data_IF_088734933756
#
_entry.id   IF_088734933756
#
_cell.length_a   1.000
_cell.length_b   1.000
_cell.length_c   1.000
_cell.angle_alpha   90.00
_cell.angle_beta   90.00
_cell.angle_gamma   90.00
#
_symmetry.space_group_name_H-M   'P 1'
#
loop_
_entity.id
_entity.type
_entity.pdbx_description
1 polymer ?
#
# COMPACT_ATOMS: atom_id res chain seq x y z
N UNK A 1 11.32 -19.98 -4.92
CA UNK A 1 9.80 -19.51 -4.58
C UNK A 1 8.82 -20.45 -4.25
N UNK A 2 8.14 -19.81 -3.08
CA UNK A 2 6.95 -19.96 -2.41
C UNK A 2 5.71 -19.52 -2.75
N UNK A 3 4.44 -20.17 -3.49
CA UNK A 3 3.60 -19.30 -4.13
C UNK A 3 2.33 -20.14 -4.39
N UNK A 4 1.32 -19.76 -4.67
CA UNK A 4 0.08 -20.13 -5.13
C UNK A 4 -0.29 -19.56 -6.48
N UNK A 5 -0.57 -20.28 -7.79
CA UNK A 5 -1.46 -19.74 -8.51
C UNK A 5 -2.73 -19.12 -8.39
N UNK A 6 -3.56 -18.46 -9.17
CA UNK A 6 -5.04 -17.60 -8.96
C UNK A 6 -5.60 -18.92 -8.60
N UNK A 7 -5.55 -20.18 -9.50
CA UNK A 7 -6.56 -21.52 -9.46
C UNK A 7 -6.54 -22.16 -8.21
N UNK A 8 -5.45 -22.03 -7.47
CA UNK A 8 -5.08 -22.75 -5.97
C UNK A 8 -4.08 -23.96 -5.74
N UNK A 9 -3.07 -23.61 -6.77
CA UNK A 9 -2.14 -24.67 -7.60
C UNK A 9 -1.02 -24.10 -6.95
N UNK A 10 -0.20 -25.02 -5.85
CA UNK A 10 1.07 -24.67 -5.04
C UNK A 10 1.96 -24.59 -5.66
N UNK A 11 2.89 -23.41 -5.95
CA UNK A 11 4.15 -23.47 -6.69
C UNK A 11 5.22 -23.70 -5.00
N UNK A 12 5.78 -24.65 -5.63
CA UNK A 12 7.49 -25.00 -4.89
C UNK A 12 8.56 -24.82 -5.11
N UNK A 13 9.48 -24.10 -5.25
CA UNK A 13 10.22 -24.05 -6.42
C UNK A 13 11.68 -23.87 -5.73
N UNK A 14 12.56 -24.95 -5.21
CA UNK A 14 13.59 -24.73 -4.52
C UNK A 14 14.87 -24.99 -5.51
N UNK A 15 15.72 -24.69 -5.26
CA UNK A 15 17.10 -24.24 -6.23
C UNK A 15 17.84 -25.91 -6.22
N UNK A 16 17.53 -26.58 -5.38
CA UNK A 16 18.01 -28.55 -5.40
C UNK A 16 16.97 -29.10 -6.57
N UNK A 17 15.65 -28.23 -6.44
CA UNK A 17 14.48 -29.75 -7.49
C UNK A 17 14.73 -28.86 -8.89
N UNK A 18 15.00 -27.37 -8.98
CA UNK A 18 14.74 -27.04 -10.31
C UNK A 18 15.66 -26.22 -10.58
N UNK A 19 16.89 -26.77 -10.94
CA UNK A 19 18.57 -26.05 -11.30
C UNK A 19 17.92 -25.19 -12.65
N UNK A 20 17.13 -25.57 -13.43
CA UNK A 20 17.21 -25.33 -14.94
C UNK A 20 16.24 -23.71 -15.23
N UNK A 21 15.29 -23.91 -14.27
CA UNK A 21 13.91 -22.80 -14.79
C UNK A 21 15.06 -21.07 -14.96
N UNK A 22 14.64 -21.27 -16.49
CA UNK A 22 15.76 -19.94 -17.34
C UNK A 22 14.53 -19.43 -18.11
N UNK A 23 14.84 -18.29 -18.90
CA UNK A 23 14.69 -17.86 -19.95
C UNK A 23 15.30 -16.78 -20.70
N UNK A 24 15.52 -16.77 -21.64
CA UNK A 24 16.11 -15.88 -22.92
C UNK A 24 15.23 -14.71 -23.68
N UNK A 25 16.10 -13.65 -22.79
CA UNK A 25 15.05 -12.71 -23.51
C UNK A 25 15.99 -11.77 -25.01
N UNK A 26 15.25 -11.99 -25.94
CA UNK A 26 16.36 -11.26 -27.28
C UNK A 26 15.91 -9.51 -27.22
N UNK A 27 17.23 -9.10 -27.52
CA UNK A 27 17.05 -7.84 -27.19
C UNK A 27 15.92 -7.13 -28.49
N UNK A 28 14.67 -6.34 -27.96
CA UNK A 28 13.52 -6.03 -28.64
C UNK A 28 14.54 -4.50 -28.88
N UNK A 29 14.12 -3.65 -29.98
CA UNK A 29 14.20 -2.19 -30.60
C UNK A 29 12.75 -1.14 -30.32
N UNK A 30 13.17 -0.43 -28.97
CA UNK A 30 11.72 -0.11 -28.53
C UNK A 30 12.27 1.08 -27.74
N UNK A 31 11.26 1.87 -27.30
CA UNK A 31 11.46 3.37 -26.41
C UNK A 31 12.05 2.97 -25.51
N UNK A 32 12.71 3.92 -25.20
CA UNK A 32 13.45 4.15 -23.57
C UNK A 32 11.90 3.82 -22.48
N UNK A 33 12.16 3.23 -21.18
CA UNK A 33 11.43 3.01 -20.39
C UNK A 33 9.96 2.09 -20.49
N UNK A 34 9.81 1.18 -21.66
CA UNK A 34 9.61 0.00 -21.61
C UNK A 34 9.73 -1.00 -20.86
N UNK A 35 8.65 -1.93 -20.04
CA UNK A 35 8.13 -2.80 -19.40
C UNK A 35 7.54 -4.13 -19.74
N UNK A 36 8.64 -5.39 -19.14
CA UNK A 36 7.70 -6.54 -19.12
C UNK A 36 7.72 -7.28 -18.28
N UNK A 37 6.67 -8.23 -18.16
CA UNK A 37 6.60 -9.21 -16.86
C UNK A 37 7.39 -10.53 -17.48
N UNK A 38 7.91 -10.39 -16.31
CA UNK A 38 8.59 -12.01 -15.87
C UNK A 38 7.58 -13.14 -15.42
N UNK A 39 6.78 -13.91 -16.29
CA UNK A 39 6.17 -14.93 -15.99
C UNK A 39 6.31 -16.48 -15.50
N UNK A 40 6.14 -16.72 -13.98
CA UNK A 40 6.46 -18.13 -13.94
C UNK A 40 4.97 -18.55 -14.01
N UNK A 41 4.98 -19.94 -15.49
CA UNK A 41 3.74 -20.62 -15.96
C UNK A 41 3.81 -21.91 -15.35
N UNK A 42 2.82 -22.56 -14.62
CA UNK A 42 3.03 -23.96 -14.17
C UNK A 42 2.48 -24.98 -14.74
N UNK A 43 2.62 -26.36 -15.26
CA UNK A 43 2.02 -26.93 -16.14
C UNK A 43 1.56 -28.43 -15.41
N UNK A 44 0.79 -28.52 -14.47
CA UNK A 44 0.58 -29.10 -13.64
C UNK A 44 0.49 -30.90 -14.48
N UNK A 45 -0.60 -30.96 -15.67
CA UNK A 45 -0.42 -31.82 -16.00
C UNK A 45 0.58 -32.59 -16.67
N UNK A 46 1.77 -31.70 -16.83
CA UNK A 46 3.43 -32.53 -17.51
C UNK A 46 3.91 -32.27 -16.72
N UNK A 47 4.14 -33.97 -15.77
CA UNK A 47 4.82 -34.64 -15.33
C UNK A 47 6.38 -34.86 -15.73
N UNK A 48 6.89 -33.95 -14.68
CA UNK A 48 8.61 -34.70 -14.90
C UNK A 48 9.36 -35.41 -13.33
N UNK A 49 9.26 -36.70 -13.71
CA UNK A 49 10.32 -37.42 -12.58
C UNK A 49 11.17 -36.67 -12.08
N UNK A 50 11.01 -37.00 -11.12
CA UNK A 50 11.76 -36.37 -9.76
C UNK A 50 12.36 -36.95 -8.66
N UNK A 51 13.34 -36.61 -7.77
CA UNK A 51 13.85 -37.69 -6.54
C UNK A 51 14.96 -38.23 -7.09
N UNK A 52 15.32 -39.14 -6.12
CA UNK A 52 16.64 -40.06 -6.60
C UNK A 52 16.09 -41.08 -6.34
N UNK A 53 16.73 -41.84 -7.69
CA UNK A 53 15.92 -43.64 -7.84
C UNK A 53 16.72 -44.17 -6.70
N UNK A 54 15.85 -45.20 -6.48
CA UNK A 54 16.84 -46.66 -5.61
C UNK A 54 17.68 -47.42 -6.74
N UNK A 55 18.72 -47.38 -6.54
CA UNK A 55 19.33 -48.36 -6.55
C UNK A 55 19.09 -49.79 -7.29
N UNK A 56 18.46 -50.24 -6.04
CA UNK A 56 18.34 -51.53 -5.69
C UNK A 56 16.27 -51.83 -6.62
N UNK A 57 16.03 -51.06 -7.23
CA UNK A 57 15.12 -50.70 -7.92
C UNK A 57 14.97 -51.43 -9.03
N UNK A 58 14.17 -52.31 -9.47
CA UNK A 58 13.99 -53.17 -10.80
C UNK A 58 12.81 -53.27 -11.59
N UNK A 59 12.43 -52.59 -12.40
CA UNK A 59 13.09 -51.44 -13.24
C UNK A 59 13.41 -50.03 -12.55
N UNK A 60 14.86 -49.36 -12.59
CA UNK A 60 14.73 -48.02 -12.08
C UNK A 60 14.02 -47.11 -12.14
N UNK A 61 13.06 -46.59 -11.21
CA UNK A 61 12.36 -45.47 -11.50
C UNK A 61 12.62 -44.45 -10.48
N UNK A 62 12.25 -43.07 -11.15
CA UNK A 62 11.64 -42.15 -10.10
C UNK A 62 10.96 -42.04 -8.89
N UNK A 63 11.23 -41.91 -7.64
CA UNK A 63 10.26 -41.96 -6.82
C UNK A 63 9.24 -40.80 -6.44
N UNK A 64 9.23 -40.45 -6.97
CA UNK A 64 8.52 -38.27 -7.58
C UNK A 64 8.51 -38.31 -8.72
N UNK A 65 7.05 -37.37 -8.55
CA UNK A 65 6.91 -36.56 -10.01
C UNK A 65 6.83 -34.89 -9.55
N UNK A 66 6.96 -34.37 -10.50
CA UNK A 66 7.26 -33.04 -10.46
C UNK A 66 6.38 -32.11 -11.40
N UNK A 67 5.44 -30.65 -11.51
CA UNK A 67 4.98 -30.45 -12.79
C UNK A 67 6.30 -29.50 -13.47
N UNK A 68 5.83 -29.34 -14.97
CA UNK A 68 6.76 -28.55 -15.50
C UNK A 68 6.54 -26.95 -15.20
N UNK A 69 7.73 -26.10 -15.13
CA UNK A 69 7.38 -24.88 -15.04
C UNK A 69 8.30 -24.39 -16.14
N UNK A 70 7.70 -23.05 -16.32
CA UNK A 70 8.43 -22.06 -17.36
C UNK A 70 8.43 -20.54 -17.20
N UNK A 71 9.08 -20.07 -17.07
CA UNK A 71 9.44 -19.03 -17.39
C UNK A 71 9.17 -18.53 -18.79
N UNK A 72 8.31 -17.44 -18.58
CA UNK A 72 8.40 -16.44 -20.06
C UNK A 72 8.55 -15.05 -19.51
N UNK A 73 8.96 -14.30 -20.56
CA UNK A 73 9.14 -12.61 -20.77
C UNK A 73 8.01 -11.53 -21.25
N UNK A 74 7.30 -11.41 -21.00
CA UNK A 74 5.90 -10.63 -21.54
C UNK A 74 5.77 -9.07 -22.18
N UNK A 75 5.65 -8.73 -23.10
CA UNK A 75 5.41 -6.80 -22.40
C UNK A 75 4.41 -6.76 -21.67
N UNK A 76 4.32 -5.62 -20.73
CA UNK A 76 3.51 -5.16 -19.76
C UNK A 76 2.72 -4.42 -20.68
N UNK A 77 1.10 -5.11 -20.47
CA UNK A 77 0.34 -4.63 -20.73
C UNK A 77 -1.17 -4.17 -19.62
N UNK A 78 -1.86 -3.19 -19.91
CA UNK A 78 -2.62 -2.97 -18.76
C UNK A 78 -4.17 -3.71 -19.24
N UNK A 79 -4.44 -4.45 -18.29
CA UNK A 79 -5.53 -5.10 -18.26
C UNK A 79 -5.54 -6.83 -18.60
N UNK A 80 -4.02 -6.90 -18.92
CA UNK A 80 -4.05 -8.64 -19.48
C UNK A 80 -4.49 -9.74 -18.18
N UNK A 81 -5.04 -10.48 -18.59
CA UNK A 81 -6.05 -11.58 -17.37
C UNK A 81 -4.65 -12.85 -17.93
N UNK A 82 -3.71 -12.54 -16.93
CA UNK A 82 -2.36 -13.98 -17.15
C UNK A 82 -3.21 -15.33 -16.93
N UNK A 83 -2.58 -16.46 -17.74
CA UNK A 83 -3.47 -17.75 -17.51
C UNK A 83 -3.38 -18.33 -15.74
N UNK A 84 -4.17 -18.82 -15.78
CA UNK A 84 -4.60 -19.52 -13.77
C UNK A 84 -3.77 -20.17 -13.02
N UNK A 85 -3.15 -20.69 -14.12
CA UNK A 85 -1.36 -21.27 -13.56
C UNK A 85 -0.57 -20.63 -13.88
N UNK A 86 -0.35 -19.18 -13.72
CA UNK A 86 0.45 -18.08 -14.29
C UNK A 86 0.72 -17.13 -12.95
N UNK A 87 1.44 -16.78 -12.48
CA UNK A 87 2.34 -15.28 -11.70
C UNK A 87 3.53 -14.58 -12.01
N UNK A 88 3.21 -13.30 -12.29
CA UNK A 88 4.09 -12.75 -12.47
C UNK A 88 5.58 -12.50 -10.98
N UNK A 89 6.41 -13.18 -11.46
CA UNK A 89 7.42 -13.28 -10.42
C UNK A 89 8.32 -11.94 -10.26
N UNK A 90 8.52 -11.10 -11.72
CA UNK A 90 9.22 -9.74 -11.80
C UNK A 90 9.18 -8.84 -12.39
N UNK A 91 9.90 -8.00 -12.93
CA UNK A 91 9.66 -7.31 -13.69
C UNK A 91 11.11 -6.83 -15.02
N UNK A 92 10.83 -6.29 -15.77
CA UNK A 92 12.14 -6.05 -16.57
C UNK A 92 12.16 -5.01 -17.25
N UNK A 93 12.69 -4.06 -17.20
CA UNK A 93 12.82 -2.71 -17.23
C UNK A 93 14.01 -2.55 -18.32
N UNK A 94 13.82 -2.01 -19.61
CA UNK A 94 14.66 -1.47 -20.21
C UNK A 94 15.03 0.29 -19.34
N UNK A 95 16.61 0.52 -19.00
CA UNK A 95 16.97 1.59 -18.64
C UNK A 95 17.37 2.83 -20.17
N UNK A 96 17.51 3.71 -19.49
CA UNK A 96 17.84 5.10 -20.35
C UNK A 96 19.09 4.80 -21.43
N UNK A 97 20.25 3.55 -20.57
CA UNK A 97 21.38 3.11 -21.26
C UNK A 97 21.18 1.90 -22.42
N UNK A 98 19.80 2.04 -22.95
CA UNK A 98 19.62 0.75 -23.71
C UNK A 98 20.10 -0.76 -22.96
N UNK A 99 20.34 -0.36 -21.66
CA UNK A 99 20.66 -1.94 -21.04
C UNK A 99 19.08 -2.58 -20.13
N UNK A 100 19.08 -3.90 -19.80
CA UNK A 100 17.95 -4.42 -19.16
C UNK A 100 18.41 -4.43 -17.80
N UNK A 101 17.09 -3.81 -17.26
CA UNK A 101 17.81 -4.03 -15.46
C UNK A 101 16.52 -5.07 -14.67
N UNK A 102 16.69 -5.63 -14.03
CA UNK A 102 15.33 -6.24 -13.28
C UNK A 102 14.84 -4.98 -12.18
N UNK A 103 13.39 -4.87 -12.35
CA UNK A 103 12.97 -3.47 -10.96
C UNK A 103 12.63 -4.27 -9.76
N UNK A 104 13.57 -3.71 -8.88
CA UNK A 104 13.94 -4.04 -7.53
C UNK A 104 12.76 -3.69 -6.39
N UNK A 105 12.22 -2.86 -7.32
CA UNK A 105 11.04 -2.09 -6.57
C UNK A 105 9.93 -3.33 -6.68
N UNK A 106 9.70 -3.90 -7.56
CA UNK A 106 8.52 -4.58 -7.98
C UNK A 106 8.15 -5.68 -6.63
N UNK A 107 6.81 -5.70 -6.41
CA UNK A 107 6.44 -6.41 -5.66
C UNK A 107 5.66 -7.75 -5.90
N UNK A 108 6.19 -9.19 -6.01
CA UNK A 108 5.68 -10.14 -6.42
C UNK A 108 4.13 -10.19 -5.27
N UNK A 109 2.93 -10.74 -6.12
CA UNK A 109 1.78 -11.01 -5.67
C UNK A 109 1.92 -11.82 -4.52
N UNK A 110 1.73 -11.28 -3.05
CA UNK A 110 2.02 -11.89 -2.14
C UNK A 110 0.88 -12.10 -1.51
N UNK A 111 0.58 -13.01 -0.56
CA UNK A 111 -0.65 -13.28 -0.13
C UNK A 111 -1.04 -12.59 1.92
N UNK A 112 0.75 -12.29 2.22
CA UNK A 112 0.94 -11.79 3.28
C UNK A 112 1.84 -10.89 3.58
N UNK A 113 1.39 -9.36 4.12
CA UNK A 113 2.60 -8.42 4.11
C UNK A 113 3.73 -8.96 4.95
N UNK A 114 4.24 -10.65 5.51
CA UNK A 114 5.29 -10.98 5.67
C UNK A 114 5.79 -11.82 4.85
N UNK A 115 5.46 -11.63 3.36
CA UNK A 115 5.60 -12.65 2.41
C UNK A 115 7.02 -11.70 1.36
N UNK A 116 7.36 -10.75 1.67
CA UNK A 116 8.12 -10.02 0.82
C UNK A 116 8.57 -8.75 2.06
N UNK A 117 10.23 -8.49 1.84
CA UNK A 117 11.05 -7.45 2.85
C UNK A 117 10.06 -6.24 2.88
N UNK A 118 9.81 -5.52 1.52
CA UNK A 118 9.43 -4.47 1.44
C UNK A 118 8.06 -3.97 1.67
N UNK A 119 7.22 -5.68 2.25
CA UNK A 119 5.87 -5.48 2.37
C UNK A 119 5.93 -5.19 4.12
N UNK A 120 7.14 -6.05 4.51
CA UNK A 120 6.99 -6.33 6.19
C UNK A 120 7.76 -4.74 6.59
N UNK A 121 8.33 -3.89 6.09
CA UNK A 121 9.00 -2.78 6.26
C UNK A 121 7.60 -1.43 5.76
N UNK A 122 6.94 -1.96 4.72
CA UNK A 122 5.53 -1.51 4.70
C UNK A 122 4.62 -1.17 5.59
N UNK A 123 4.62 -2.67 6.38
CA UNK A 123 3.32 -2.35 7.33
C UNK A 123 4.01 -2.57 8.60
N UNK A 124 5.08 -2.22 8.94
CA UNK A 124 6.05 -1.82 9.90
C UNK A 124 5.38 0.12 9.67
N UNK A 125 5.99 0.78 8.85
CA UNK A 125 5.55 2.30 8.94
C UNK A 125 3.92 2.28 9.01
N UNK A 126 3.24 2.12 8.24
CA UNK A 126 1.67 1.56 8.66
C UNK A 126 1.05 1.71 10.02
N UNK A 127 1.96 0.88 10.76
CA UNK A 127 1.43 0.73 11.76
C UNK A 127 2.17 1.93 13.01
N UNK A 128 3.20 2.46 12.54
CA UNK A 128 3.83 4.07 13.11
C UNK A 128 2.96 4.81 12.95
N UNK A 129 2.60 5.02 11.61
CA UNK A 129 1.65 6.36 11.14
C UNK A 129 0.08 6.47 11.21
N UNK A 130 -0.29 5.28 11.70
CA UNK A 130 -1.37 5.35 12.47
C UNK A 130 -1.34 5.09 13.65
N UNK A 131 -0.54 4.72 14.74
CA UNK A 131 -0.41 5.23 16.28
C UNK A 131 0.36 6.71 16.37
N UNK A 132 0.89 7.44 15.08
CA UNK A 132 1.23 8.50 15.60
C UNK A 132 -0.24 9.53 15.14
N UNK A 133 -0.88 9.34 13.98
CA UNK A 133 -2.17 9.83 13.89
C UNK A 133 -3.34 9.96 14.88
N UNK A 134 -3.29 8.73 15.68
CA UNK A 134 -4.24 8.39 16.87
C UNK A 134 -3.98 9.31 17.72
N UNK A 135 -2.36 9.34 17.93
CA UNK A 135 -1.92 10.37 19.07
C UNK A 135 -2.41 11.45 18.91
N UNK A 136 -1.96 12.17 17.65
CA UNK A 136 -2.01 13.36 17.02
C UNK A 136 -3.55 14.08 17.53
N UNK A 137 -4.55 13.23 16.70
CA UNK A 137 -6.31 13.33 17.06
C UNK A 137 -6.55 13.49 18.27
N UNK A 138 -5.80 12.51 19.01
CA UNK A 138 -6.42 12.82 20.83
C UNK A 138 -5.59 13.86 21.71
N UNK A 139 -4.58 14.07 21.21
CA UNK A 139 -4.26 15.86 21.72
C UNK A 139 -5.04 16.75 21.11
N UNK A 140 -5.18 16.99 19.85
CA UNK A 140 -6.19 18.42 19.30
C UNK A 140 -7.15 17.81 19.98
N UNK A 141 -7.83 17.20 20.06
CA UNK A 141 -9.62 17.04 20.52
C UNK A 141 -9.10 17.20 22.18
N UNK A 142 -8.59 16.66 23.22
CA UNK A 142 -8.21 17.56 24.36
C UNK A 142 -7.55 19.14 24.55
N UNK A 143 -6.78 19.25 23.57
CA UNK A 143 -6.86 21.26 23.10
C UNK A 143 -8.30 22.00 23.33
N UNK A 144 -9.08 21.74 21.95
CA UNK A 144 -10.25 22.00 21.87
C UNK A 144 -11.16 21.76 23.09
N UNK A 145 -11.12 20.67 23.95
CA UNK A 145 -11.96 20.68 24.98
C UNK A 145 -11.53 21.35 26.36
N UNK A 146 -10.30 21.50 26.59
CA UNK A 146 -9.69 22.83 27.29
C UNK A 146 -10.33 24.31 27.39
N UNK A 147 -10.28 24.86 25.75
CA UNK A 147 -10.60 25.97 25.20
C UNK A 147 -11.81 26.83 25.63
N UNK A 148 -12.29 27.39 26.48
CA UNK A 148 -12.88 28.11 26.93
C UNK A 148 -14.40 28.87 25.95
N UNK A 149 -14.30 28.93 24.71
CA UNK A 149 -14.93 29.07 23.17
C UNK A 149 -14.78 28.47 22.26
N UNK A 150 -15.02 27.87 21.81
CA UNK A 150 -15.18 27.28 20.16
C UNK A 150 -15.74 27.89 19.48
N UNK A 151 -15.24 27.44 18.30
CA UNK A 151 -15.38 28.14 17.18
C UNK A 151 -15.94 27.09 15.96
N UNK A 152 -16.11 27.70 14.78
CA UNK A 152 -16.77 26.87 13.39
C UNK A 152 -15.57 26.19 13.45
N UNK A 153 -14.24 26.15 13.16
CA UNK A 153 -13.27 25.23 12.94
C UNK A 153 -13.20 24.24 13.89
N UNK A 154 -12.79 24.90 15.31
CA UNK A 154 -12.98 23.72 16.36
C UNK A 154 -13.99 22.62 16.25
N UNK A 155 -15.05 23.11 15.97
CA UNK A 155 -16.42 21.97 16.05
C UNK A 155 -15.94 21.19 15.15
N UNK A 156 -16.02 21.91 13.73
CA UNK A 156 -15.50 20.93 12.58
C UNK A 156 -14.16 20.21 12.65
N UNK A 157 -13.28 20.56 13.09
CA UNK A 157 -12.24 19.70 13.53
C UNK A 157 -12.71 18.53 14.64
N UNK A 158 -13.07 18.77 15.67
CA UNK A 158 -13.99 18.10 16.57
C UNK A 158 -14.61 16.72 15.61
N UNK A 159 -15.50 16.75 14.89
CA UNK A 159 -16.20 16.32 13.65
C UNK A 159 -15.54 15.30 13.35
N UNK A 160 -14.67 15.33 13.06
CA UNK A 160 -13.43 14.50 12.20
C UNK A 160 -12.23 14.23 12.79
N UNK A 161 -12.02 14.67 13.92
CA UNK A 161 -11.19 13.91 14.80
C UNK A 161 -12.00 12.84 15.41
N UNK A 162 -13.13 12.85 15.86
CA UNK A 162 -13.62 12.01 16.25
C UNK A 162 -13.89 10.85 15.61
N UNK A 163 -14.65 10.97 14.10
CA UNK A 163 -14.74 9.75 13.05
C UNK A 163 -13.38 9.04 13.09
N UNK A 164 -12.62 9.86 12.50
CA UNK A 164 -11.24 9.17 12.71
C UNK A 164 -10.51 8.34 13.68
N UNK A 165 -10.93 8.85 14.99
CA UNK A 165 -10.45 7.86 15.90
C UNK A 165 -11.52 6.60 16.45
N UNK A 166 -12.55 6.58 15.86
CA UNK A 166 -14.03 5.84 16.26
C UNK A 166 -13.30 4.71 14.94
N UNK A 167 -12.72 5.10 13.24
CA UNK A 167 -12.82 4.21 12.75
C UNK A 167 -11.50 3.23 13.44
N UNK A 168 -10.08 4.10 13.40
CA UNK A 168 -9.51 3.25 13.97
C UNK A 168 -9.32 2.63 14.94
N UNK A 169 -10.07 2.97 16.15
CA UNK A 169 -10.54 2.01 17.45
C UNK A 169 -10.91 0.68 16.86
N UNK A 170 -12.01 0.87 15.72
CA UNK A 170 -12.60 -0.37 15.36
C UNK A 170 -11.67 -1.34 14.24
N UNK A 171 -10.18 -0.96 14.32
CA UNK A 171 -9.35 -1.61 13.46
C UNK A 171 -8.53 -1.66 14.23
N UNK A 172 -8.14 -1.87 15.42
CA UNK A 172 -7.26 -1.75 16.60
C UNK A 172 -6.81 -3.61 17.08
N UNK A 173 -7.78 -3.99 16.93
CA UNK A 173 -7.46 -5.70 17.19
C UNK A 173 -6.58 -6.49 16.35
N UNK A 174 -6.97 -5.94 14.93
CA UNK A 174 -6.73 -6.60 13.79
C UNK A 174 -5.31 -6.35 13.77
N UNK A 175 -4.80 -5.06 14.11
CA UNK A 175 -3.71 -4.60 13.87
C UNK A 175 -2.39 -4.62 14.94
N UNK A 176 -3.56 -5.64 16.12
CA UNK A 176 -2.40 -5.61 17.40
C UNK A 176 -2.08 -7.33 17.32
N UNK A 177 -2.93 -8.13 16.74
CA UNK A 177 -2.84 -9.47 16.86
C UNK A 177 -2.25 -10.04 16.02
N UNK A 178 -2.42 -9.32 14.88
CA UNK A 178 -1.76 -10.08 13.57
C UNK A 178 -1.17 -9.41 12.77
N UNK A 179 -1.20 -8.50 12.37
CA UNK A 179 -0.75 -7.41 11.63
C UNK A 179 0.02 -8.02 10.34
N UNK A 180 1.21 -8.61 10.37
CA UNK A 180 2.03 -9.31 9.39
C UNK A 180 1.48 -10.29 8.23
N UNK A 181 0.61 -10.87 8.98
CA UNK A 181 -0.34 -12.01 8.07
C UNK A 181 -1.60 -11.49 7.19
N UNK A 182 -1.94 -10.16 7.85
CA UNK A 182 -2.76 -9.43 7.05
C UNK A 182 -2.45 -9.56 5.23
N UNK A 183 -3.21 -9.66 4.57
CA UNK A 183 -3.36 -9.67 2.88
C UNK A 183 -2.74 -7.91 2.54
N UNK A 184 -2.02 -7.74 1.63
CA UNK A 184 -2.06 -6.28 1.14
C UNK A 184 -2.93 -5.66 0.55
N UNK A 185 -3.77 -6.44 0.10
CA UNK A 185 -5.55 -6.49 -0.23
C UNK A 185 -6.12 -5.49 1.49
N UNK A 186 -6.38 -6.20 2.25
CA UNK A 186 -7.19 -5.84 3.54
C UNK A 186 -6.27 -5.02 3.90
N UNK A 187 -5.19 -4.81 4.03
CA UNK A 187 -4.22 -3.54 4.45
C UNK A 187 -4.55 -1.82 3.32
N UNK A 188 -4.97 -2.46 1.89
CA UNK A 188 -5.38 -1.25 1.35
C UNK A 188 -7.32 -0.62 1.72
N UNK A 189 -7.59 -2.16 1.94
CA UNK A 189 -9.08 -1.95 2.42
C UNK A 189 -9.14 -0.99 3.62
N UNK A 190 -8.29 -1.39 4.75
CA UNK A 190 -8.28 -0.31 6.18
C UNK A 190 -8.12 1.19 6.00
N UNK A 191 -7.07 1.17 5.14
CA UNK A 191 -6.12 2.70 4.74
C UNK A 191 -7.14 3.19 3.87
N UNK A 192 -8.34 2.32 2.82
CA UNK A 192 -9.43 3.45 2.02
C UNK A 192 -10.34 3.48 2.84
N UNK A 193 -10.98 2.93 3.64
CA UNK A 193 -11.85 2.93 4.88
C UNK A 193 -11.84 4.41 5.54
N UNK A 194 -9.98 4.47 6.46
CA UNK A 194 -9.96 5.53 7.06
C UNK A 194 -9.68 6.90 6.30
N UNK A 195 -9.46 6.93 5.02
CA UNK A 195 -9.26 7.54 3.77
C UNK A 195 -11.27 8.07 3.83
N UNK A 196 -12.10 7.22 3.46
CA UNK A 196 -13.20 7.17 3.18
C UNK A 196 -13.82 7.53 4.46
N UNK A 197 -13.08 7.74 5.89
CA UNK A 197 -14.09 8.20 7.16
C UNK A 197 -13.81 9.94 6.95
N UNK A 198 -12.70 10.03 6.86
CA UNK A 198 -11.97 11.52 6.69
C UNK A 198 -13.35 12.25 5.28
N UNK A 199 -13.43 11.78 4.94
CA UNK A 199 -14.14 12.33 3.66
C UNK A 199 -15.51 12.18 4.30
N UNK A 200 -16.21 11.36 4.70
CA UNK A 200 -17.63 11.19 5.00
C UNK A 200 -17.88 12.28 5.72
N UNK A 201 -16.72 12.85 7.30
CA UNK A 201 -16.75 13.78 8.03
C UNK A 201 -17.03 14.94 7.60
N UNK A 202 -16.24 15.32 6.01
CA UNK A 202 -16.90 16.68 5.75
C UNK A 202 -18.37 16.52 5.79
N UNK A 203 -19.35 15.51 5.12
CA UNK A 203 -20.59 15.38 5.00
C UNK A 203 -21.51 15.99 6.14
N UNK A 204 -20.96 15.81 7.15
CA UNK A 204 -21.86 16.16 8.63
C UNK A 204 -21.23 17.85 8.70
N UNK A 205 -20.41 18.45 8.33
CA UNK A 205 -20.24 19.67 7.89
C UNK A 205 -20.64 20.64 7.69
N UNK A 206 -21.31 21.87 8.02
CA UNK A 206 -21.55 22.48 6.70
C UNK A 206 -20.62 23.04 5.48
N UNK A 207 -21.35 23.66 4.18
CA UNK A 207 -20.19 23.74 3.37
C UNK A 207 -19.43 25.38 3.43
N UNK A 208 -20.04 26.30 4.40
CA UNK A 208 -19.28 27.52 4.89
C UNK A 208 -17.99 26.98 5.58
N UNK A 209 -18.14 26.10 7.07
CA UNK A 209 -17.45 25.67 7.93
C UNK A 209 -16.79 24.81 7.32
N UNK A 210 -16.73 24.07 6.45
CA UNK A 210 -15.63 23.25 5.82
C UNK A 210 -14.80 23.93 4.84
N UNK A 211 -15.13 24.78 4.09
CA UNK A 211 -14.39 25.77 3.18
C UNK A 211 -13.42 26.65 4.23
N UNK A 212 -14.07 26.89 5.33
CA UNK A 212 -13.46 27.66 6.57
C UNK A 212 -12.15 26.58 7.34
N UNK A 213 -12.39 25.13 7.34
CA UNK A 213 -11.97 24.41 8.04
C UNK A 213 -10.75 23.95 7.05
N UNK A 214 -10.58 23.79 5.56
CA UNK A 214 -9.76 23.11 4.62
C UNK A 214 -8.98 24.82 4.28
N UNK A 215 -9.23 26.33 4.83
CA UNK A 215 -8.56 27.56 4.36
C UNK A 215 -7.44 27.05 5.86
N UNK A 216 -8.06 26.54 6.90
CA UNK A 216 -7.64 26.50 8.28
C UNK A 216 -6.17 25.04 7.95
N UNK A 217 -6.60 24.91 7.17
CA UNK A 217 -5.39 23.26 6.83
C UNK A 217 -4.53 24.15 5.99
N UNK A 218 -4.84 24.71 4.96
CA UNK A 218 -4.03 25.04 3.67
C UNK A 218 -2.96 26.14 4.55
N UNK A 219 -3.06 26.68 5.95
CA UNK A 219 -2.53 27.55 6.12
C UNK A 219 -1.44 26.57 7.72
N UNK A 220 -1.37 25.85 7.73
CA UNK A 220 -0.59 24.73 8.65
C UNK A 220 0.17 24.02 7.54
N UNK A 221 -0.37 23.39 6.39
CA UNK A 221 0.73 22.44 5.98
C UNK A 221 0.61 23.04 4.57
N UNK A 222 0.25 23.74 3.31
CA UNK A 222 0.30 24.44 2.58
C UNK A 222 -0.41 23.93 1.53
N UNK A 223 -1.00 22.86 1.51
CA UNK A 223 -2.03 22.55 0.54
C UNK A 223 -2.79 23.11 0.40
N UNK A 224 -3.51 23.43 -0.91
CA UNK A 224 -4.75 24.38 -1.05
C UNK A 224 -5.95 22.85 -0.83
N UNK A 225 -6.94 23.94 -0.38
CA UNK A 225 -8.83 22.95 0.06
C UNK A 225 -9.07 21.81 -1.57
N UNK A 226 -8.57 22.71 -2.41
CA UNK A 226 -8.79 21.84 -3.46
C UNK A 226 -7.77 20.76 -3.80
N UNK A 227 -6.45 20.79 -3.55
CA UNK A 227 -5.62 19.97 -3.57
C UNK A 227 -5.83 18.78 -2.34
N UNK A 228 -6.14 19.00 -1.38
CA UNK A 228 -6.15 18.01 -0.39
C UNK A 228 -7.45 17.35 -0.34
N UNK A 229 -8.87 17.76 -0.61
CA UNK A 229 -9.46 17.30 -1.14
C UNK A 229 -9.77 15.95 -2.50
N UNK A 230 -8.99 16.90 -3.54
CA UNK A 230 -8.85 15.81 -4.51
C UNK A 230 -7.82 14.86 -4.38
N UNK A 231 -6.62 15.07 -3.41
CA UNK A 231 -5.71 13.72 -3.06
C UNK A 231 -6.86 12.52 -2.25
N UNK A 232 -7.63 12.88 -1.28
CA UNK A 232 -8.20 11.95 -0.44
C UNK A 232 -9.47 11.49 -1.61
N UNK A 233 -9.80 12.14 -2.61
CA UNK A 233 -10.54 11.34 -3.70
C UNK A 233 -10.34 10.48 -4.25
N UNK A 234 -8.77 11.01 -4.86
CA UNK A 234 -8.36 9.75 -5.90
C UNK A 234 -7.88 8.77 -4.97
N UNK A 235 -7.09 9.01 -3.94
CA UNK A 235 -7.00 7.93 -3.23
C UNK A 235 -8.02 6.35 -2.97
N UNK A 236 -8.95 7.45 -2.20
CA UNK A 236 -10.76 6.63 -2.04
C UNK A 236 -10.98 5.90 -3.51
N UNK A 237 -11.09 6.59 -4.60
CA UNK A 237 -11.35 5.54 -6.34
C UNK A 237 -10.10 4.82 -6.70
N UNK A 238 -8.81 5.07 -5.62
CA UNK A 238 -8.05 3.80 -6.28
C UNK A 238 -8.50 2.23 -6.17
N UNK A 239 -8.17 1.67 -7.58
CA UNK A 239 -8.26 0.46 -7.83
C UNK A 239 -6.91 -0.36 -7.55
N UNK A 240 -7.49 -1.62 -6.46
CA UNK A 240 -6.07 -2.50 -6.26
C UNK A 240 -5.77 -3.54 -6.95
N UNK A 241 -4.83 -3.28 -7.47
CA UNK A 241 -4.19 -4.24 -8.53
C UNK A 241 -2.54 -5.22 -7.75
N UNK A 242 -3.35 -6.80 -7.67
CA UNK A 242 -2.67 -7.68 -7.02
C UNK A 242 -1.29 -7.81 -7.84
N UNK A 243 -0.94 -7.77 -9.11
CA UNK A 243 -0.30 -7.84 -9.90
C UNK A 243 1.32 -6.47 -9.90
N UNK A 244 0.68 -5.67 -9.10
CA UNK A 244 1.63 -4.01 -8.66
C UNK A 244 1.11 -3.95 -7.46
N UNK A 245 1.19 -4.42 -6.63
CA UNK A 245 1.19 -4.12 -4.69
C UNK A 245 2.09 -2.88 -4.55
N UNK A 246 3.14 -2.71 -5.16
CA UNK A 246 4.10 -1.19 -4.76
C UNK A 246 3.37 -0.21 -5.36
N UNK A 247 2.71 -0.17 -6.01
CA UNK A 247 1.87 0.89 -6.40
C UNK A 247 0.68 1.22 -5.59
N UNK A 248 0.18 0.38 -4.90
CA UNK A 248 -1.02 0.30 -4.11
C UNK A 248 -0.29 0.65 -2.23
N UNK A 249 1.01 0.12 -1.96
CA UNK A 249 1.63 0.67 -0.86
C UNK A 249 2.08 1.93 -0.92
N UNK A 250 2.46 2.44 -2.14
CA UNK A 250 3.23 3.70 -2.47
C UNK A 250 2.23 4.71 -2.26
N UNK A 251 0.81 4.56 -2.85
CA UNK A 251 -0.17 5.58 -2.64
C UNK A 251 -0.42 5.63 -0.92
N UNK A 252 -0.53 4.55 -0.28
CA UNK A 252 -0.80 3.94 1.28
C UNK A 252 0.48 5.12 1.86
N UNK A 253 1.55 5.26 1.72
CA UNK A 253 2.39 5.88 2.47
C UNK A 253 2.52 7.22 2.50
N UNK A 254 2.34 7.96 0.67
CA UNK A 254 1.92 8.60 0.62
C UNK A 254 0.45 9.82 1.29
N UNK A 255 -0.31 8.92 1.65
CA UNK A 255 -1.65 9.66 1.87
C UNK A 255 -1.44 9.57 3.49
N UNK A 256 -1.18 8.60 4.49
CA UNK A 256 -0.64 8.20 5.74
C UNK A 256 0.05 10.02 6.07
N UNK A 257 1.75 9.70 5.29
CA UNK A 257 2.67 11.16 5.52
C UNK A 257 1.90 11.99 5.29
N UNK A 258 0.86 12.48 4.50
CA UNK A 258 -0.01 13.45 4.18
C UNK A 258 -0.85 13.86 5.37
N UNK A 259 -1.45 12.90 5.90
CA UNK A 259 -2.26 12.96 6.99
C UNK A 259 -1.62 13.00 8.39
N UNK A 260 -0.51 12.80 9.04
CA UNK A 260 0.74 12.64 10.05
C UNK A 260 0.95 13.92 9.93
N UNK A 261 1.59 14.47 8.87
CA UNK A 261 1.99 15.60 8.79
C UNK A 261 0.88 16.56 9.17
N UNK A 262 -0.59 16.81 8.23
CA UNK A 262 -1.32 17.91 9.28
C UNK A 262 -1.58 17.69 10.52
N UNK A 263 -2.14 16.62 10.81
CA UNK A 263 -2.33 16.22 12.45
C UNK A 263 -1.36 16.43 13.18
N UNK A 264 -0.06 16.45 13.03
CA UNK A 264 1.03 16.54 13.93
C UNK A 264 1.02 18.07 13.84
N UNK A 265 1.64 18.96 12.95
CA UNK A 265 1.30 20.57 12.92
C UNK A 265 0.42 20.85 13.80
N UNK A 266 -0.77 20.76 13.49
CA UNK A 266 -2.51 21.36 14.13
C UNK A 266 -2.08 20.98 16.04
N UNK A 267 -1.26 19.67 16.20
CA UNK A 267 -0.98 18.67 17.47
C UNK A 267 0.10 19.98 18.12
N UNK A 268 0.77 20.82 17.26
CA UNK A 268 2.02 21.43 17.97
C UNK A 268 1.29 22.81 18.79
N UNK A 269 -0.18 23.19 17.94
CA UNK A 269 -0.79 24.88 18.32
C UNK A 269 -0.81 24.66 19.99
N UNK A 270 -1.09 25.50 20.26
CA UNK A 270 -1.23 26.28 21.77
C UNK A 270 -2.80 26.55 21.54
N UNK A 271 -2.94 27.01 21.03
CA UNK A 271 -5.08 27.33 20.39
C UNK A 271 -5.12 26.65 19.32
N UNK A 272 -5.67 25.41 19.32
CA UNK A 272 -6.21 24.97 18.12
C UNK A 272 -7.31 25.88 17.23
N UNK A 273 -7.65 25.91 16.10
CA UNK A 273 -8.96 26.97 15.80
C UNK A 273 -8.31 28.41 15.56
N UNK A 274 -7.42 28.71 15.92
CA UNK A 274 -7.16 30.32 15.60
C UNK A 274 -5.99 30.57 14.36
N UNK A 275 -6.29 31.19 13.24
CA UNK A 275 -5.63 31.62 11.94
C UNK A 275 -4.81 31.99 12.04
N UNK A 276 -3.21 31.60 11.54
CA UNK A 276 -1.93 32.42 12.03
C UNK A 276 -2.07 33.62 11.63
N UNK A 277 -2.62 34.69 11.20
CA UNK A 277 -2.43 36.00 11.66
C UNK A 277 -2.95 36.45 12.55
N UNK A 278 -4.08 35.93 13.51
CA UNK A 278 -4.85 36.37 14.72
C UNK A 278 -3.49 36.25 15.54
N UNK A 279 -2.33 35.00 15.69
CA UNK A 279 -1.41 34.93 16.49
C UNK A 279 -0.15 35.91 16.66
N UNK A 280 0.03 36.03 15.34
CA UNK A 280 0.92 37.29 15.09
C UNK A 280 0.58 38.92 15.40
N UNK A 281 -0.74 39.07 15.69
CA UNK A 281 -1.32 40.22 15.98
C UNK A 281 -1.05 40.28 17.89
N UNK A 282 -1.34 39.34 18.27
CA UNK A 282 -1.14 39.42 19.38
C UNK A 282 -0.05 39.48 20.33
N UNK A 283 1.45 38.80 19.71
CA UNK A 283 2.65 39.31 19.68
C UNK A 283 2.99 40.23 19.53
N UNK A 284 2.87 40.58 18.52
CA UNK A 284 2.93 42.42 18.18
C UNK A 284 2.31 43.62 19.12
N UNK A 285 1.66 43.19 19.84
CA UNK A 285 0.41 43.96 21.54
C UNK A 285 1.39 43.65 22.24
N UNK A 286 2.15 42.62 22.93
CA UNK A 286 2.68 42.30 23.97
C UNK A 286 4.48 43.78 24.09
#
# INVERSE_FOLDING_TARGET
YYGICPNGFPILIDEKNNPDIRVTFDYQEGKDNQIWDIVLTVFPFQRKPAGTPDPNEIPLRYPNVQPQFQLGIIPTQENTTYDAFSVIVGVLKRNSNAEYGIDHNYIPPSLSMDAHESLKENMGAFLENINDIDSKLKSILSKIQMQPNQNSITESLSVLCKETLRYIASNNYSFKNNPYQLSPFAVCEKINGLVGCVLSSFTFISKKDKEELLKYFQEWNGILPASFEQMLSDFYAMTYNHNRIQLSMYSINSILENLKELFSNLAQLEFVGQHRESIVISESRA
#
